data_IF_686471643008
#
_entry.id   IF_686471643008
#
_cell.length_a   1.000
_cell.length_b   1.000
_cell.length_c   1.000
_cell.angle_alpha   90.00
_cell.angle_beta   90.00
_cell.angle_gamma   90.00
#
_symmetry.space_group_name_H-M   'P 1'
#
loop_
_entity.id
_entity.type
_entity.pdbx_description
1 polymer ?
#
# COMPACT_ATOMS: atom_id res chain seq x y z
N UNK A 1 10.35 -15.92 -3.37
CA UNK A 1 11.05 -15.42 -4.29
C UNK A 1 9.04 -15.00 -4.93
N UNK A 2 9.01 -13.42 -5.49
CA UNK A 2 8.08 -13.60 -6.06
C UNK A 2 8.37 -14.02 -7.84
N UNK A 3 6.99 -15.08 -8.45
CA UNK A 3 6.86 -15.65 -9.33
C UNK A 3 6.02 -14.91 -10.53
N UNK A 4 5.63 -13.83 -10.13
CA UNK A 4 5.31 -12.70 -11.59
C UNK A 4 5.18 -11.25 -10.27
N UNK A 5 4.77 -10.00 -10.71
CA UNK A 5 4.48 -8.99 -9.97
C UNK A 5 4.03 -7.77 -10.26
N UNK A 6 2.83 -6.99 -10.32
CA UNK A 6 1.88 -6.79 -10.54
C UNK A 6 2.00 -5.23 -10.42
N UNK A 7 2.03 -4.34 -10.65
CA UNK A 7 2.17 -2.71 -9.86
C UNK A 7 1.25 -2.20 -10.01
N UNK A 8 0.04 -1.68 -9.27
CA UNK A 8 -0.73 -0.55 -9.50
C UNK A 8 0.00 1.08 -9.93
N UNK A 9 -0.57 1.36 -11.11
CA UNK A 9 0.20 2.99 -11.27
C UNK A 9 -0.72 3.66 -11.61
N UNK A 10 -0.53 4.51 -10.15
CA UNK A 10 -1.36 6.01 -9.82
C UNK A 10 -1.43 7.22 -11.02
N UNK A 11 -2.34 7.16 -11.46
CA UNK A 11 -2.18 8.30 -12.85
C UNK A 11 -3.27 9.56 -12.39
N UNK A 12 -2.57 10.98 -12.45
CA UNK A 12 -3.86 12.05 -12.20
C UNK A 12 -4.53 12.36 -13.20
N UNK A 13 -3.90 11.80 -14.56
CA UNK A 13 -4.98 12.13 -15.60
C UNK A 13 -5.66 11.33 -16.23
N UNK A 14 -5.35 10.23 -15.73
CA UNK A 14 -6.21 8.70 -16.02
C UNK A 14 -6.96 7.94 -14.75
N UNK A 15 -7.64 6.93 -15.31
CA UNK A 15 -7.59 5.94 -14.52
C UNK A 15 -6.67 4.78 -14.17
N UNK A 16 -6.37 5.13 -13.08
CA UNK A 16 -5.01 4.12 -12.70
C UNK A 16 -5.53 2.37 -12.85
N UNK A 17 -4.42 2.60 -13.07
CA UNK A 17 -4.24 0.81 -13.96
C UNK A 17 -3.59 -0.39 -13.49
N UNK A 18 -3.51 -1.39 -12.88
CA UNK A 18 -2.50 -2.71 -12.83
C UNK A 18 -1.79 -2.59 -14.10
N UNK A 19 -0.62 -2.52 -13.99
CA UNK A 19 0.34 -2.48 -15.00
C UNK A 19 0.94 -4.36 -15.17
N UNK A 20 0.80 -4.69 -15.81
CA UNK A 20 1.67 -6.11 -16.50
C UNK A 20 1.90 -6.38 -17.83
N UNK A 21 2.61 -7.71 -17.88
CA UNK A 21 3.14 -7.67 -19.34
C UNK A 21 2.68 -8.74 -19.94
N UNK A 22 3.03 -9.53 -20.92
CA UNK A 22 2.36 -10.65 -21.76
C UNK A 22 2.68 -11.98 -21.15
N UNK A 23 1.77 -13.03 -21.17
CA UNK A 23 1.84 -13.97 -20.62
C UNK A 23 3.04 -14.43 -20.53
N UNK A 24 3.57 -14.26 -21.30
CA UNK A 24 5.07 -14.78 -22.51
C UNK A 24 6.39 -14.46 -21.38
N UNK A 25 6.27 -12.80 -20.76
CA UNK A 25 7.25 -12.53 -19.80
C UNK A 25 7.35 -12.83 -18.81
N UNK A 26 6.39 -13.81 -18.02
CA UNK A 26 6.54 -14.18 -16.63
C UNK A 26 6.71 -16.08 -17.19
N UNK A 27 8.32 -15.94 -17.36
CA UNK A 27 8.94 -17.72 -17.45
C UNK A 27 8.37 -18.62 -16.08
N UNK A 28 8.75 -17.67 -14.68
CA UNK A 28 8.25 -18.70 -14.02
C UNK A 28 6.80 -18.88 -13.06
N UNK A 29 6.12 -17.95 -13.74
CA UNK A 29 4.89 -18.15 -13.75
C UNK A 29 4.19 -19.48 -14.43
N UNK A 30 4.69 -19.31 -15.60
CA UNK A 30 4.49 -20.27 -16.93
C UNK A 30 4.39 -21.90 -16.31
N UNK A 31 4.77 -22.36 -15.00
CA UNK A 31 5.00 -23.53 -15.12
C UNK A 31 3.65 -24.14 -13.60
N UNK A 32 3.21 -23.44 -13.35
CA UNK A 32 2.23 -23.14 -12.54
C UNK A 32 0.95 -22.85 -12.91
N UNK A 33 0.45 -22.24 -13.71
CA UNK A 33 -0.76 -21.23 -14.26
C UNK A 33 -0.86 -21.20 -16.21
N UNK A 34 -2.10 -21.58 -16.54
CA UNK A 34 -1.86 -21.60 -17.71
C UNK A 34 -2.58 -20.03 -18.34
N UNK A 35 -2.34 -19.31 -19.62
CA UNK A 35 -2.54 -18.23 -19.93
C UNK A 35 -4.25 -17.73 -19.79
N UNK A 36 -4.90 -19.13 -20.17
CA UNK A 36 -6.42 -18.33 -19.90
C UNK A 36 -6.71 -18.56 -18.89
N UNK A 37 -6.09 -18.80 -17.52
CA UNK A 37 -6.06 -18.55 -16.32
C UNK A 37 -5.89 -17.27 -15.81
N UNK A 38 -4.39 -17.02 -16.28
CA UNK A 38 -3.86 -15.70 -16.17
C UNK A 38 -4.38 -14.16 -16.44
N UNK A 39 -5.02 -14.57 -17.79
CA UNK A 39 -5.99 -13.32 -18.57
C UNK A 39 -7.08 -13.63 -17.73
N UNK A 40 -7.79 -14.55 -17.10
CA UNK A 40 -9.33 -14.22 -16.36
C UNK A 40 -9.20 -13.72 -14.88
N UNK A 41 -8.03 -14.30 -14.46
CA UNK A 41 -7.64 -13.73 -12.65
C UNK A 41 -7.27 -12.45 -13.29
N UNK A 42 -6.49 -12.37 -13.94
CA UNK A 42 -5.86 -10.51 -13.96
C UNK A 42 -7.24 -9.49 -14.40
N UNK A 43 -8.00 -9.86 -15.70
CA UNK A 43 -9.82 -9.15 -15.40
C UNK A 43 -10.12 -9.16 -14.65
N UNK A 44 -10.12 -10.35 -13.63
CA UNK A 44 -10.94 -9.69 -12.45
C UNK A 44 -10.55 -8.69 -11.77
N UNK A 45 -9.19 -8.83 -11.37
CA UNK A 45 -8.48 -8.10 -10.54
C UNK A 45 -8.60 -6.38 -11.06
N UNK A 46 -8.20 -6.61 -12.30
CA UNK A 46 -8.41 -5.36 -12.85
C UNK A 46 -9.81 -4.79 -12.73
N UNK A 47 -11.04 -5.62 -13.31
CA UNK A 47 -12.45 -5.16 -13.02
C UNK A 47 -12.59 -4.27 -11.81
N UNK A 48 -12.06 -5.38 -10.53
CA UNK A 48 -12.24 -5.05 -9.26
C UNK A 48 -11.59 -3.33 -9.00
N UNK A 49 -9.89 -3.24 -9.03
CA UNK A 49 -9.61 -2.15 -9.46
C UNK A 49 -10.27 -0.94 -10.02
N UNK A 50 -10.67 -0.96 -11.45
CA UNK A 50 -11.44 0.12 -11.83
C UNK A 50 -12.74 0.49 -11.08
N UNK A 51 -13.57 -0.52 -10.23
CA UNK A 51 -14.86 -0.48 -9.44
C UNK A 51 -14.31 0.43 -8.31
N UNK A 52 -13.68 0.10 -7.72
CA UNK A 52 -13.70 0.21 -6.15
C UNK A 52 -12.38 1.06 -5.73
N UNK A 53 -11.21 0.44 -6.59
CA UNK A 53 -10.03 1.72 -5.95
C UNK A 53 -10.70 3.64 -6.47
N UNK A 54 -10.49 3.89 -5.09
CA UNK A 54 -10.24 5.35 -5.39
C UNK A 54 -9.47 5.84 -6.25
N UNK A 55 -10.15 6.78 -7.48
CA UNK A 55 -9.58 7.43 -8.08
C UNK A 55 -9.20 8.76 -8.65
N UNK A 56 -8.17 9.27 -8.64
CA UNK A 56 -7.36 10.58 -8.21
C UNK A 56 -7.89 11.57 -9.38
N UNK A 57 -7.89 11.05 -10.93
CA UNK A 57 -7.96 12.15 -11.68
C UNK A 57 -9.27 12.91 -12.00
N UNK A 58 -9.97 12.37 -10.94
CA UNK A 58 -12.10 13.01 -10.64
C UNK A 58 -11.70 14.43 -9.97
N UNK A 59 -10.82 14.38 -9.12
CA UNK A 59 -10.45 15.44 -8.02
C UNK A 59 -9.49 16.26 -8.58
N UNK A 60 -8.80 15.53 -9.61
CA UNK A 60 -7.78 16.70 -10.55
C UNK A 60 -8.76 17.45 -11.92
N UNK A 61 -9.51 16.86 -12.36
CA UNK A 61 -10.40 17.57 -13.46
C UNK A 61 -11.65 18.17 -12.62
N UNK A 62 -12.40 17.95 -11.22
CA UNK A 62 -12.78 18.98 -10.50
C UNK A 62 -11.99 20.23 -10.00
N UNK A 63 -10.94 20.08 -9.99
CA UNK A 63 -10.38 21.20 -9.37
C UNK A 63 -10.05 22.30 -10.60
N UNK A 64 -9.48 21.87 -11.73
CA UNK A 64 -9.18 22.65 -12.91
C UNK A 64 -10.45 23.29 -13.92
N UNK A 65 -12.09 22.39 -13.83
CA UNK A 65 -13.03 23.41 -13.59
C UNK A 65 -13.30 24.06 -13.06
N UNK A 66 -13.18 23.99 -11.69
CA UNK A 66 -12.67 25.24 -10.47
C UNK A 66 -12.08 26.42 -10.68
N UNK A 67 -10.91 26.31 -11.25
CA UNK A 67 -9.84 27.24 -11.65
C UNK A 67 -10.23 28.20 -13.00
N UNK A 68 -11.12 27.01 -13.89
CA UNK A 68 -11.39 27.46 -14.97
C UNK A 68 -12.53 28.70 -14.98
N UNK A 69 -13.69 27.87 -14.03
CA UNK A 69 -14.92 29.10 -13.54
C UNK A 69 -14.19 29.71 -12.62
N UNK A 70 -13.26 29.85 -11.94
CA UNK A 70 -13.15 31.09 -11.20
C UNK A 70 -12.63 32.42 -12.20
N UNK A 71 -11.49 31.94 -13.59
CA UNK A 71 -10.81 32.52 -14.83
C UNK A 71 -11.86 33.52 -15.29
N UNK A 72 -13.22 32.63 -15.81
CA UNK A 72 -13.94 33.18 -16.78
C UNK A 72 -15.08 34.28 -15.94
N UNK A 73 -15.34 34.14 -14.30
CA UNK A 73 -15.81 34.61 -13.41
C UNK A 73 -15.18 36.18 -13.47
N UNK A 74 -13.88 36.16 -13.46
CA UNK A 74 -12.63 37.28 -13.43
C UNK A 74 -12.98 37.89 -14.81
N UNK A 75 -13.10 37.72 -15.64
CA UNK A 75 -13.51 38.27 -17.02
C UNK A 75 -14.77 38.43 -17.11
N UNK A 76 -15.87 37.98 -16.90
CA UNK A 76 -16.90 38.40 -16.93
C UNK A 76 -17.39 39.22 -16.34
N UNK A 77 -17.01 39.82 -15.08
CA UNK A 77 -16.60 40.92 -13.83
C UNK A 77 -15.94 42.06 -14.72
N UNK A 78 -14.71 41.92 -15.70
CA UNK A 78 -14.05 42.64 -15.91
C UNK A 78 -14.95 43.34 -17.44
N UNK A 79 -15.61 42.75 -18.00
CA UNK A 79 -16.71 43.09 -18.68
C UNK A 79 -17.87 43.82 -18.53
N UNK A 80 -18.48 43.44 -17.17
CA UNK A 80 -19.61 43.52 -16.61
C UNK A 80 -19.56 44.78 -16.18
N UNK A 81 -18.46 45.26 -15.63
CA UNK A 81 -18.02 46.81 -15.09
C UNK A 81 -17.75 47.28 -15.73
N UNK A 82 -17.30 46.90 -17.25
CA UNK A 82 -16.93 47.77 -18.84
C UNK A 82 -18.50 48.13 -19.05
N UNK A 83 -19.25 47.77 -19.23
CA UNK A 83 -20.95 47.65 -19.75
C UNK A 83 -21.79 48.59 -18.83
N UNK A 84 -21.18 48.56 -17.40
CA UNK A 84 -22.65 49.05 -16.52
C UNK A 84 -23.65 48.22 -16.14
N UNK A 85 -23.14 47.22 -16.15
CA UNK A 85 -24.09 45.81 -16.04
C UNK A 85 -23.86 45.96 -14.45
N UNK A 86 -25.01 45.30 -13.91
CA UNK A 86 -24.98 44.71 -12.74
C UNK A 86 -24.17 43.43 -12.31
N UNK A 87 -23.53 44.00 -10.61
CA UNK A 87 -22.61 42.93 -10.42
C UNK A 87 -22.74 41.47 -9.99
N UNK A 88 -24.38 41.14 -9.81
CA UNK A 88 -24.92 40.06 -9.27
C UNK A 88 -24.61 38.80 -10.50
N UNK A 89 -24.34 38.81 -11.59
CA UNK A 89 -23.77 37.49 -12.67
C UNK A 89 -22.47 36.88 -12.03
N UNK A 90 -21.30 38.20 -12.04
CA UNK A 90 -20.44 36.94 -11.33
C UNK A 90 -20.08 36.80 -10.17
N UNK A 91 -21.02 36.92 -9.10
CA UNK A 91 -21.15 36.35 -7.80
C UNK A 91 -21.60 35.06 -7.87
N UNK A 92 -22.73 35.02 -8.68
CA UNK A 92 -23.40 33.48 -8.95
C UNK A 92 -22.42 32.57 -9.31
N UNK A 93 -21.60 32.74 -10.40
CA UNK A 93 -20.52 32.05 -11.14
C UNK A 93 -19.78 31.46 -9.71
N UNK A 94 -19.36 32.71 -8.72
CA UNK A 94 -18.18 31.59 -7.36
C UNK A 94 -18.80 31.14 -6.64
N UNK A 95 -19.94 31.07 -6.59
CA UNK A 95 -20.37 29.90 -5.85
C UNK A 95 -20.26 28.26 -6.36
N UNK A 96 -20.39 28.81 -7.71
CA UNK A 96 -20.06 27.45 -7.69
C UNK A 96 -18.62 26.67 -7.64
N UNK A 97 -17.44 27.45 -7.83
CA UNK A 97 -16.07 26.97 -7.29
C UNK A 97 -16.25 26.32 -5.79
N UNK A 98 -16.83 27.58 -4.95
CA UNK A 98 -16.92 27.04 -3.82
C UNK A 98 -17.32 25.90 -3.46
N UNK A 99 -18.57 25.68 -4.04
CA UNK A 99 -19.26 24.57 -3.93
C UNK A 99 -18.31 23.16 -4.18
N UNK A 100 -17.55 23.33 -5.53
CA UNK A 100 -16.73 21.98 -5.84
C UNK A 100 -15.70 22.22 -4.82
N UNK A 101 -14.88 23.39 -4.39
CA UNK A 101 -13.69 23.21 -3.38
C UNK A 101 -14.06 22.62 -2.09
N UNK A 102 -15.54 22.84 -1.42
CA UNK A 102 -16.62 22.09 -0.27
C UNK A 102 -16.23 20.78 -0.52
N UNK A 103 -16.78 20.10 -1.88
CA UNK A 103 -16.88 18.64 -2.16
C UNK A 103 -15.97 18.45 -2.52
N UNK A 104 -14.90 18.21 -3.10
CA UNK A 104 -13.80 18.04 -2.97
C UNK A 104 -13.07 17.39 -1.62
N UNK A 105 -13.25 19.24 -1.01
CA UNK A 105 -12.04 18.83 1.01
C UNK A 105 -12.72 17.42 1.26
N UNK A 106 -14.15 17.63 1.06
CA UNK A 106 -14.68 16.58 1.88
C UNK A 106 -14.89 15.52 0.95
N UNK A 107 -14.41 15.04 -0.17
CA UNK A 107 -14.52 13.87 -0.46
C UNK A 107 -12.28 13.11 -0.48
N UNK A 108 -11.80 14.51 -0.81
CA UNK A 108 -10.35 13.45 0.21
C UNK A 108 -10.20 13.17 1.49
N UNK A 109 -11.04 14.00 2.21
CA UNK A 109 -11.01 13.57 4.04
C UNK A 109 -12.04 12.10 3.68
N UNK A 110 -12.57 11.53 2.91
CA UNK A 110 -13.20 10.31 2.97
C UNK A 110 -11.95 9.68 2.31
N UNK A 111 -11.05 10.00 1.60
CA UNK A 111 -10.17 9.12 0.94
C UNK A 111 -9.76 8.07 1.25
N UNK A 112 -9.07 8.97 2.47
CA UNK A 112 -8.15 7.08 2.87
C UNK A 112 -8.99 6.11 3.54
N UNK A 113 -10.59 6.47 4.41
CA UNK A 113 -11.63 5.44 4.68
C UNK A 113 -12.09 4.63 3.26
N UNK A 114 -11.66 5.38 2.41
CA UNK A 114 -11.96 4.32 0.98
C UNK A 114 -10.87 3.69 0.66
N UNK A 115 -9.93 4.27 0.30
CA UNK A 115 -8.72 3.32 0.18
C UNK A 115 -8.89 2.08 1.68
N UNK A 116 -8.72 1.77 2.51
CA UNK A 116 -8.97 1.59 3.40
C UNK A 116 -9.91 0.19 3.19
N UNK A 117 -11.14 0.27 2.79
CA UNK A 117 -12.07 -0.58 2.49
C UNK A 117 -11.80 -1.15 1.24
N UNK A 118 -10.74 -0.33 0.71
CA UNK A 118 -10.40 -0.90 -1.01
C UNK A 118 -9.39 -2.02 -0.40
N UNK A 119 -8.83 -1.92 0.47
CA UNK A 119 -7.85 -2.91 0.83
C UNK A 119 -8.35 -4.14 1.30
N UNK A 120 -9.30 -4.05 1.79
CA UNK A 120 -10.08 -4.76 2.87
C UNK A 120 -10.47 -5.85 1.61
N UNK A 121 -11.58 -5.24 0.84
CA UNK A 121 -11.86 -5.98 -0.41
C UNK A 121 -10.99 -6.89 -1.83
N UNK A 122 -9.90 -5.82 -1.37
CA UNK A 122 -8.41 -6.62 -2.32
C UNK A 122 -8.55 -7.98 -1.69
N UNK A 123 -8.36 -7.93 -0.65
CA UNK A 123 -7.92 -8.95 0.60
C UNK A 123 -8.82 -10.06 0.32
N UNK A 124 -10.02 -9.81 0.44
CA UNK A 124 -10.99 -11.16 0.44
C UNK A 124 -10.87 -11.49 -1.32
N UNK A 125 -10.72 -10.40 -2.26
CA UNK A 125 -10.85 -11.11 -3.50
C UNK A 125 -9.61 -11.95 -3.66
N UNK A 126 -8.45 -11.50 -3.12
CA UNK A 126 -6.94 -12.47 -3.69
C UNK A 126 -7.15 -13.37 -2.47
N UNK A 127 -8.08 -13.74 -1.53
CA UNK A 127 -7.87 -14.79 -0.32
C UNK A 127 -9.18 -16.08 -1.65
N UNK A 128 -9.80 -15.39 -1.88
CA UNK A 128 -10.51 -16.13 -3.36
C UNK A 128 -10.13 -16.75 -4.12
N UNK A 129 -9.29 -15.88 -5.12
CA UNK A 129 -8.46 -16.57 -5.92
C UNK A 129 -7.35 -17.69 -5.72
N UNK A 130 -6.93 -17.46 -3.95
CA UNK A 130 -5.93 -18.55 -3.60
C UNK A 130 -6.90 -19.62 -2.96
N UNK A 131 -8.09 -19.32 -3.14
CA UNK A 131 -8.85 -20.69 -2.55
C UNK A 131 -8.73 -21.28 -3.53
N UNK A 132 -9.27 -20.93 -4.88
CA UNK A 132 -9.48 -21.41 -6.32
C UNK A 132 -8.20 -21.90 -6.73
N UNK A 133 -6.78 -21.66 -6.43
CA UNK A 133 -5.48 -21.81 -7.20
C UNK A 133 -4.69 -22.35 -5.67
N UNK A 134 -5.34 -23.48 -5.22
CA UNK A 134 -4.68 -24.32 -3.85
C UNK A 134 -4.03 -24.88 -4.45
N UNK A 135 -4.68 -25.75 -5.82
CA UNK A 135 -4.52 -27.02 -6.42
C UNK A 135 -2.97 -26.76 -7.59
N UNK A 136 -2.60 -25.35 -7.57
CA UNK A 136 -1.24 -25.31 -7.99
C UNK A 136 -0.20 -24.91 -7.49
N UNK A 137 -0.09 -24.81 -6.06
CA UNK A 137 0.84 -24.06 -5.08
C UNK A 137 1.16 -22.89 -5.51
N UNK A 138 0.30 -21.62 -5.85
CA UNK A 138 0.45 -20.15 -5.85
C UNK A 138 -0.14 -19.62 -4.92
N UNK A 139 0.33 -18.45 -4.29
CA UNK A 139 -0.41 -17.93 -3.34
C UNK A 139 -0.20 -16.11 -3.92
N UNK A 140 -1.80 -15.37 -4.38
CA UNK A 140 -1.37 -13.77 -4.32
C UNK A 140 -1.67 -13.10 -3.27
N UNK A 141 -0.40 -12.64 -3.49
CA UNK A 141 -0.77 -11.39 -2.00
C UNK A 141 -0.57 -9.94 -2.73
N UNK A 142 -0.78 -8.91 -2.02
CA UNK A 142 -0.62 -7.59 -1.91
C UNK A 142 0.63 -6.76 -1.26
N UNK A 143 1.17 -5.89 -1.53
CA UNK A 143 2.30 -5.56 -0.73
C UNK A 143 2.56 -4.17 -1.00
N UNK A 144 3.28 -3.15 -0.12
CA UNK A 144 3.91 -1.72 -0.56
C UNK A 144 5.05 -2.21 -1.80
N UNK A 145 5.22 -1.14 -2.43
CA UNK A 145 6.25 -1.10 -2.88
C UNK A 145 7.86 -1.33 -2.38
N UNK A 146 8.85 -1.85 -2.73
CA UNK A 146 9.95 -1.78 -1.77
C UNK A 146 11.18 -1.15 -2.62
N UNK A 147 12.24 -0.92 -1.86
CA UNK A 147 13.20 0.08 -2.52
C UNK A 147 14.15 -1.17 -3.47
N UNK A 148 13.87 -2.16 -2.77
CA UNK A 148 14.44 -3.46 -3.72
C UNK A 148 13.78 -3.83 -5.28
N UNK A 149 12.65 -3.09 -5.25
CA UNK A 149 12.01 -3.46 -6.30
C UNK A 149 12.41 -2.98 -7.70
N UNK A 150 12.61 -3.89 -8.73
CA UNK A 150 13.31 -3.72 -9.89
C UNK A 150 12.51 -3.06 -11.20
N UNK A 151 12.96 -2.35 -11.43
CA UNK A 151 12.20 -2.16 -13.29
C UNK A 151 11.95 -3.21 -13.96
N UNK A 152 12.42 -4.44 -14.13
CA UNK A 152 12.59 -5.62 -14.75
C UNK A 152 11.77 -6.35 -13.91
N UNK A 153 11.44 -6.83 -12.48
CA UNK A 153 10.54 -7.30 -12.15
C UNK A 153 9.21 -6.87 -11.73
N UNK A 154 9.12 -5.70 -12.05
CA UNK A 154 7.65 -4.78 -12.29
C UNK A 154 7.54 -5.03 -13.75
N UNK A 155 8.20 -5.37 -14.74
CA UNK A 155 7.55 -5.06 -16.25
C UNK A 155 7.93 -3.46 -16.73
N UNK A 156 8.47 -2.86 -16.32
CA UNK A 156 8.59 -1.15 -16.14
C UNK A 156 9.57 -0.51 -16.91
N UNK A 157 9.26 0.39 -17.77
CA UNK A 157 10.44 0.99 -18.53
C UNK A 157 11.28 2.00 -17.31
N UNK A 158 12.61 2.10 -17.64
CA UNK A 158 13.18 2.59 -16.26
C UNK A 158 13.08 4.30 -16.92
N UNK A 159 12.81 5.01 -15.74
CA UNK A 159 13.57 5.22 -14.34
C UNK A 159 12.17 4.71 -13.55
N UNK A 160 11.97 3.82 -12.67
CA UNK A 160 10.62 3.83 -11.83
C UNK A 160 10.33 4.82 -11.37
N UNK A 161 10.87 5.70 -10.94
CA UNK A 161 10.69 6.86 -10.77
C UNK A 161 9.69 7.80 -11.23
N UNK A 162 9.85 7.42 -12.21
CA UNK A 162 8.51 8.23 -13.24
C UNK A 162 7.20 7.77 -12.89
N UNK A 163 6.90 6.73 -12.20
CA UNK A 163 5.97 6.13 -11.96
C UNK A 163 5.23 5.64 -10.45
N UNK A 164 4.27 7.05 -10.31
CA UNK A 164 3.53 6.44 -8.89
C UNK A 164 3.43 5.28 -8.01
N UNK A 165 3.52 4.60 -7.60
CA UNK A 165 2.82 2.86 -7.73
C UNK A 165 2.67 3.11 -6.11
N UNK A 166 0.91 2.70 -6.09
CA UNK A 166 0.59 2.55 -4.98
C UNK A 166 0.46 0.89 -4.14
N UNK A 167 0.75 -0.26 -4.90
CA UNK A 167 0.94 -1.31 -3.89
C UNK A 167 1.51 -2.05 -5.35
N UNK A 168 1.61 -3.39 -5.11
CA UNK A 168 2.33 -4.30 -5.92
C UNK A 168 1.50 -5.37 -5.92
N UNK A 169 0.42 -6.15 -6.63
CA UNK A 169 0.03 -7.41 -6.21
C UNK A 169 1.35 -8.48 -6.76
N UNK A 170 1.49 -9.57 -6.06
CA UNK A 170 3.04 -10.49 -6.18
C UNK A 170 1.71 -12.02 -6.30
N UNK A 171 2.11 -12.59 -7.34
CA UNK A 171 2.10 -14.09 -7.20
C UNK A 171 3.89 -15.06 -6.36
N UNK A 172 3.65 -15.45 -5.29
CA UNK A 172 4.40 -16.44 -4.72
C UNK A 172 4.34 -17.91 -4.95
N UNK A 173 5.13 -19.12 -4.67
CA UNK A 173 5.30 -20.02 -4.83
C UNK A 173 4.77 -20.36 -3.52
N UNK A 174 4.04 -21.68 -3.41
CA UNK A 174 3.58 -21.60 -1.67
C UNK A 174 4.20 -23.29 -1.60
N UNK A 175 5.41 -23.16 -0.10
CA UNK A 175 6.13 -24.17 0.32
C UNK A 175 4.83 -24.55 1.00
N UNK A 176 4.45 -25.54 0.72
CA UNK A 176 3.47 -26.72 1.77
C UNK A 176 3.87 -27.00 3.07
N UNK A 177 5.05 -27.20 2.89
CA UNK A 177 6.13 -27.13 4.37
C UNK A 177 5.91 -25.91 5.48
N UNK A 178 5.79 -24.71 4.62
CA UNK A 178 5.98 -23.41 5.76
C UNK A 178 4.50 -23.33 5.77
N UNK A 179 3.32 -23.25 5.44
CA UNK A 179 2.60 -22.71 5.53
C UNK A 179 1.44 -23.43 6.55
N UNK A 180 1.77 -24.98 6.52
CA UNK A 180 1.59 -25.52 8.02
C UNK A 180 1.87 -24.97 9.01
N UNK A 181 3.13 -25.08 9.07
CA UNK A 181 3.33 -24.30 10.19
C UNK A 181 3.15 -23.08 10.19
N UNK A 182 2.99 -21.92 9.80
CA UNK A 182 2.21 -20.85 9.75
C UNK A 182 0.65 -20.84 10.22
N UNK A 183 -0.08 -21.90 10.42
CA UNK A 183 -1.26 -22.04 10.72
C UNK A 183 -1.81 -22.68 11.75
N UNK A 184 -0.23 -23.61 11.98
CA UNK A 184 -0.20 -24.30 13.56
C UNK A 184 0.00 -23.31 14.52
N UNK A 185 1.48 -22.38 14.09
CA UNK A 185 2.59 -21.74 15.16
C UNK A 185 2.34 -20.17 15.06
N UNK A 186 1.52 -19.09 15.34
CA UNK A 186 1.21 -18.00 14.94
C UNK A 186 1.49 -17.55 16.48
N UNK A 187 2.95 -17.11 17.10
CA UNK A 187 2.93 -16.66 18.04
C UNK A 187 2.99 -15.28 18.27
N UNK A 188 2.64 -15.16 19.23
CA UNK A 188 1.51 -13.68 19.77
C UNK A 188 3.24 -12.70 19.30
N UNK A 189 2.98 -11.69 18.14
CA UNK A 189 4.33 -10.67 18.04
C UNK A 189 4.09 -10.28 19.14
N UNK A 190 5.68 -9.87 20.02
CA UNK A 190 5.43 -8.83 21.46
C UNK A 190 5.67 -7.51 21.35
N UNK A 191 5.33 -7.22 19.53
CA UNK A 191 5.94 -5.84 18.77
C UNK A 191 4.62 -4.82 19.24
N UNK A 192 3.31 -5.06 20.02
CA UNK A 192 2.35 -4.05 19.73
C UNK A 192 2.53 -3.41 21.65
N UNK A 193 3.51 -3.57 22.36
CA UNK A 193 4.24 -3.12 23.40
C UNK A 193 5.43 -1.98 23.34
N UNK A 194 5.50 -1.25 22.40
CA UNK A 194 5.97 -0.14 21.97
C UNK A 194 5.03 1.35 21.62
N UNK A 195 4.00 0.66 21.90
CA UNK A 195 2.96 2.08 22.32
C UNK A 195 2.78 2.22 23.40
N UNK A 196 3.61 2.76 24.22
CA UNK A 196 3.39 3.17 25.17
C UNK A 196 2.28 4.52 25.47
N UNK A 197 1.44 4.76 25.93
CA UNK A 197 0.63 5.57 26.16
C UNK A 197 0.61 5.81 27.72
N UNK A 198 1.57 6.68 27.62
CA UNK A 198 1.85 7.48 28.86
C UNK A 198 0.72 8.58 29.55
N UNK A 199 -0.36 7.80 30.27
CA UNK A 199 -1.58 8.72 31.14
C UNK A 199 -0.64 9.39 32.15
N UNK A 200 -0.82 10.80 31.43
CA UNK A 200 0.05 11.56 32.28
C UNK A 200 -1.04 11.98 33.16
N UNK A 201 -1.45 11.56 34.35
CA UNK A 201 -2.25 12.04 35.44
C UNK A 201 -1.38 12.28 36.82
N UNK A 202 -0.72 13.65 36.97
CA UNK A 202 -0.31 14.65 37.95
C UNK A 202 -0.53 15.69 38.06
N UNK A 203 -0.71 15.87 38.94
CA UNK A 203 -0.29 17.88 39.28
C UNK A 203 0.57 18.54 39.44
N UNK A 204 1.06 19.08 38.63
CA UNK A 204 2.04 20.61 38.35
C UNK A 204 3.44 20.42 39.36
N UNK A 205 4.37 20.12 38.78
CA UNK A 205 5.62 21.53 38.49
C UNK A 205 6.67 20.85 38.17
N UNK A 206 7.27 21.66 36.73
CA UNK A 206 8.83 22.43 36.81
C UNK A 206 9.45 22.26 35.55
N UNK A 207 9.50 23.30 35.49
CA UNK A 207 9.74 23.98 33.89
C UNK A 207 11.71 24.18 33.98
N UNK A 208 11.86 24.14 32.51
CA UNK A 208 13.07 23.93 32.06
C UNK A 208 13.66 22.41 31.52
N UNK A 209 14.46 22.59 30.30
CA UNK A 209 15.29 23.24 28.86
C UNK A 209 15.72 21.99 28.39
N UNK A 210 15.30 22.66 26.99
CA UNK A 210 16.01 22.21 25.76
C UNK A 210 16.84 20.76 25.52
N UNK A 211 16.31 20.08 24.49
CA UNK A 211 17.19 19.19 23.32
C UNK A 211 17.91 17.74 23.93
N UNK A 212 17.60 17.15 23.12
CA UNK A 212 19.01 15.87 23.43
C UNK A 212 17.81 14.58 23.71
N UNK A 213 17.68 13.74 22.62
CA UNK A 213 17.15 12.23 23.00
C UNK A 213 18.31 11.30 23.67
N UNK A 214 17.79 11.06 24.76
CA UNK A 214 18.67 9.87 25.31
C UNK A 214 18.87 8.38 25.03
N UNK A 215 19.64 8.37 24.43
CA UNK A 215 20.46 7.33 24.53
C UNK A 215 20.30 6.22 25.18
N UNK A 216 19.96 5.00 24.83
CA UNK A 216 19.95 3.57 25.91
C UNK A 216 21.09 3.56 27.11
N UNK A 217 21.08 3.15 27.92
CA UNK A 217 22.32 2.58 28.21
C UNK A 217 23.13 1.35 27.80
N UNK A 218 24.32 1.78 27.80
CA UNK A 218 25.55 0.98 27.06
C UNK A 218 25.83 -0.19 28.54
N UNK A 219 25.67 -1.28 28.03
CA UNK A 219 25.18 -2.49 28.89
C UNK A 219 27.18 -2.73 28.85
N UNK A 220 27.48 -2.68 30.26
CA UNK A 220 28.79 -2.86 30.64
C UNK A 220 29.10 -4.20 30.64
N UNK A 221 29.99 -4.64 30.00
CA UNK A 221 30.07 -5.74 29.82
C UNK A 221 31.52 -6.61 30.60
N UNK A 222 31.19 -6.27 32.28
CA UNK A 222 32.64 -6.45 33.24
C UNK A 222 31.96 -7.42 34.36
N UNK A 223 31.22 -8.12 34.09
CA UNK A 223 30.72 -9.16 35.29
C UNK A 223 30.66 -10.28 35.19
N UNK A 224 31.86 -11.02 35.44
CA UNK A 224 32.52 -12.19 35.48
C UNK A 224 31.55 -13.31 35.36
N UNK A 225 31.27 -14.24 34.46
CA UNK A 225 30.73 -15.81 34.66
C UNK A 225 32.06 -16.65 34.75
N UNK A 226 32.11 -17.06 36.05
CA UNK A 226 33.14 -18.11 36.43
C UNK A 226 32.97 -19.08 35.70
N UNK A 227 33.66 -20.18 35.32
CA UNK A 227 33.82 -21.66 34.59
C UNK A 227 32.76 -22.58 34.94
N UNK A 228 31.63 -22.21 34.27
CA UNK A 228 30.44 -23.28 34.16
C UNK A 228 30.89 -24.41 33.16
N UNK A 229 31.99 -25.80 33.26
CA UNK A 229 32.33 -26.70 33.05
C UNK A 229 31.14 -27.29 32.28
N UNK A 230 30.71 -27.38 30.87
CA UNK A 230 29.85 -28.15 30.27
C UNK A 230 30.42 -29.47 29.60
N UNK A 231 29.05 -30.56 30.50
CA UNK A 231 29.90 -31.83 30.35
C UNK A 231 29.72 -32.28 28.56
N UNK A 232 30.19 -33.29 28.02
CA UNK A 232 30.41 -33.79 26.76
C UNK A 232 28.78 -34.28 26.57
N UNK A 233 28.77 -34.04 24.75
CA UNK A 233 27.51 -34.80 24.66
C UNK A 233 27.68 -35.98 24.34
N UNK A 234 26.60 -37.16 24.88
CA UNK A 234 26.27 -38.24 24.55
C UNK A 234 26.03 -38.80 23.05
N UNK A 235 27.22 -39.38 22.21
CA UNK A 235 26.45 -40.03 20.86
C UNK A 235 25.87 -41.76 21.11
N UNK A 236 24.29 -41.77 20.45
CA UNK A 236 23.76 -43.14 20.46
C UNK A 236 24.78 -44.02 19.91
N UNK A 237 25.37 -45.13 20.11
CA UNK A 237 25.64 -46.78 20.44
C UNK A 237 24.32 -47.29 19.34
N UNK A 238 25.01 -47.52 17.90
CA UNK A 238 24.51 -48.38 17.30
C UNK A 238 25.04 -49.95 16.85
N UNK A 239 23.99 -50.15 17.90
CA UNK A 239 24.38 -52.13 17.77
C UNK A 239 23.83 -52.56 16.80
N UNK A 240 24.15 -52.70 15.65
CA UNK A 240 24.09 -54.51 14.82
C UNK A 240 24.29 -55.59 14.86
N UNK A 241 24.11 -56.28 15.26
CA UNK A 241 23.79 -57.81 14.84
C UNK A 241 24.61 -58.77 15.65
N UNK A 242 24.06 -60.02 16.05
CA UNK A 242 24.46 -61.16 15.97
C UNK A 242 23.64 -62.24 16.81
#
# INVERSE_FOLDING_TARGET
MALASFPLIIRRWRRSNLHYGDYAQYSRLREYLTEELFITRLATIEQHVAKEYPQIWIDTYLFLIAILLVAVAAAISIVARAANAGLWYPLIILLVPAMIAFFTTRRRNTYYIRLARYYDSLQSLLKELNSQDVTRQIKWTFRRPRDTDTSAELLLKQPLSAYNINFVIDISQVDTETELAQEGETLPAYDTSMMDIVLDIGPENVREQSTGHPLPPSYDRSIEMGDIQQPPPAYPINNNRS
#
